data_IF_666811629546
#
_entry.id   IF_666811629546
#
_cell.length_a   1.000
_cell.length_b   1.000
_cell.length_c   1.000
_cell.angle_alpha   90.00
_cell.angle_beta   90.00
_cell.angle_gamma   90.00
#
_symmetry.space_group_name_H-M   'P 1'
#
loop_
_entity.id
_entity.type
_entity.pdbx_description
1 polymer ?
#
# COMPACT_ATOMS: atom_id res chain seq x y z
N UNK A 1 -1.78 7.59 14.28
CA UNK A 1 -1.67 7.33 13.33
C UNK A 1 -0.47 6.12 13.04
N UNK A 2 -0.54 4.77 12.11
CA UNK A 2 0.57 4.15 12.42
C UNK A 2 1.15 4.09 10.58
N UNK A 3 1.89 4.46 10.22
CA UNK A 3 2.38 4.00 8.52
C UNK A 3 3.42 2.93 8.30
N UNK A 4 3.35 2.20 7.57
CA UNK A 4 3.35 1.15 7.21
C UNK A 4 4.16 0.61 6.25
N UNK A 5 5.54 0.63 6.33
CA UNK A 5 6.64 0.80 5.12
C UNK A 5 6.97 -0.70 5.12
N UNK A 6 6.69 -1.37 3.70
CA UNK A 6 7.16 -2.73 3.31
C UNK A 6 8.51 -2.49 2.58
N UNK A 7 9.82 -3.25 3.40
CA UNK A 7 10.87 -3.32 2.20
C UNK A 7 11.33 -4.55 1.96
N UNK A 8 12.04 -4.70 0.83
CA UNK A 8 12.45 -5.88 0.32
C UNK A 8 14.09 -5.40 -0.25
N UNK A 9 15.47 -5.75 0.68
CA UNK A 9 16.68 -5.00 -0.49
C UNK A 9 16.68 -3.26 -0.90
N UNK A 10 16.09 -2.83 0.56
CA UNK A 10 16.48 -1.63 0.33
C UNK A 10 17.22 -0.59 1.25
N UNK A 11 18.17 -1.25 2.04
CA UNK A 11 19.24 -0.46 3.14
C UNK A 11 19.93 0.66 2.80
N UNK A 12 19.84 1.27 0.97
CA UNK A 12 20.66 2.26 0.34
C UNK A 12 19.13 3.45 1.02
N UNK A 13 18.31 2.95 1.07
CA UNK A 13 16.85 4.19 0.64
C UNK A 13 16.47 4.52 2.82
N UNK A 14 16.58 3.45 3.75
CA UNK A 14 15.73 3.19 5.12
C UNK A 14 15.86 4.40 5.56
N UNK A 15 17.07 5.01 6.10
CA UNK A 15 17.43 5.94 7.30
C UNK A 15 17.12 7.31 6.63
N UNK A 16 17.02 7.29 5.31
CA UNK A 16 16.67 8.39 4.77
C UNK A 16 15.25 9.31 4.44
N UNK A 17 14.30 7.70 4.42
CA UNK A 17 12.94 7.65 4.51
C UNK A 17 12.23 7.77 5.77
N UNK A 18 13.01 7.00 6.79
CA UNK A 18 12.53 7.05 8.04
C UNK A 18 12.46 8.55 8.85
N UNK A 19 13.89 9.36 8.15
CA UNK A 19 13.98 10.65 9.12
C UNK A 19 13.09 11.62 8.57
N UNK A 20 12.99 11.68 6.86
CA UNK A 20 11.96 12.45 6.26
C UNK A 20 10.41 12.25 6.87
N UNK A 21 10.44 10.61 6.72
CA UNK A 21 9.01 10.88 7.46
C UNK A 21 8.61 11.04 8.82
N UNK A 22 9.59 10.74 9.62
CA UNK A 22 9.32 11.22 10.81
C UNK A 22 9.25 12.63 11.35
N UNK A 23 10.50 13.63 10.49
CA UNK A 23 9.67 14.81 10.84
C UNK A 23 8.76 15.50 10.30
N UNK A 24 8.40 14.89 9.34
CA UNK A 24 6.52 15.21 8.65
C UNK A 24 5.63 14.79 9.24
N UNK A 25 5.70 13.75 10.45
CA UNK A 25 4.44 12.96 11.25
C UNK A 25 4.61 13.99 12.42
N UNK A 26 5.69 14.48 12.65
CA UNK A 26 5.82 15.12 13.96
C UNK A 26 4.94 16.66 13.90
N UNK A 27 5.15 16.84 12.55
CA UNK A 27 4.12 18.53 12.46
C UNK A 27 2.91 17.84 12.08
N UNK A 28 2.25 17.23 11.81
CA UNK A 28 1.11 16.57 11.43
C UNK A 28 0.20 15.49 11.95
N UNK A 29 1.07 14.93 13.09
CA UNK A 29 0.45 13.58 14.12
C UNK A 29 1.19 13.19 15.35
N UNK A 30 0.98 14.33 16.59
CA UNK A 30 1.55 14.32 17.33
C UNK A 30 2.04 12.47 18.52
N UNK A 31 1.01 12.05 17.93
CA UNK A 31 1.61 10.18 18.01
C UNK A 31 1.45 9.64 16.75
N UNK A 32 2.14 9.00 16.25
CA UNK A 32 2.73 8.11 15.36
C UNK A 32 3.28 7.25 15.38
N UNK A 33 3.90 6.25 14.96
CA UNK A 33 4.29 5.07 14.37
C UNK A 33 5.29 4.64 13.19
N UNK A 34 5.83 4.30 12.82
CA UNK A 34 6.54 3.83 11.84
C UNK A 34 6.45 2.46 11.62
N UNK A 35 6.08 1.74 11.06
CA UNK A 35 5.86 0.18 10.94
C UNK A 35 6.85 -0.23 9.36
N UNK A 36 7.80 -0.47 9.84
CA UNK A 36 9.29 -1.11 8.73
C UNK A 36 8.75 -2.72 8.56
N UNK A 37 8.10 -3.07 7.63
CA UNK A 37 8.48 -4.72 7.42
C UNK A 37 9.60 -5.26 6.22
N UNK A 38 10.42 -5.43 7.07
CA UNK A 38 11.46 -6.60 6.02
C UNK A 38 11.15 -8.01 5.51
N UNK A 39 11.16 -7.87 4.06
CA UNK A 39 10.13 -9.03 3.38
C UNK A 39 11.61 -10.11 3.21
N UNK A 40 12.72 -10.03 4.31
CA UNK A 40 13.60 -11.23 4.19
C UNK A 40 14.67 -11.03 3.46
N UNK A 41 14.80 -9.74 3.24
CA UNK A 41 16.19 -8.62 2.82
C UNK A 41 17.80 -9.73 2.91
N UNK A 42 18.59 -9.49 2.04
CA UNK A 42 19.91 -10.47 2.02
C UNK A 42 20.72 -8.81 1.35
N UNK A 43 20.50 -8.07 1.60
CA UNK A 43 21.49 -6.57 1.18
C UNK A 43 21.71 -5.69 2.30
N UNK A 44 21.69 -6.33 3.53
CA UNK A 44 22.66 -6.01 5.01
C UNK A 44 21.21 -5.14 5.81
N UNK A 45 20.11 -4.49 5.15
CA UNK A 45 18.98 -4.48 6.09
C UNK A 45 18.61 -4.89 7.44
N UNK A 46 18.76 -5.85 7.17
CA UNK A 46 18.63 -6.99 8.81
C UNK A 46 19.65 -6.03 9.51
N UNK A 47 21.08 -5.32 9.56
CA UNK A 47 22.32 -5.48 9.76
C UNK A 47 22.01 -3.87 10.08
N UNK A 48 21.34 -3.30 9.80
CA UNK A 48 20.95 -1.27 10.21
C UNK A 48 20.56 -1.46 11.63
N UNK A 49 21.36 0.18 12.09
CA UNK A 49 20.90 0.17 13.69
C UNK A 49 19.73 0.46 14.36
N UNK A 50 18.90 -0.97 13.96
CA UNK A 50 17.22 -0.63 14.54
C UNK A 50 16.75 -0.09 15.78
N UNK A 51 17.73 -0.74 16.71
CA UNK A 51 17.63 -0.27 17.85
C UNK A 51 17.87 1.34 17.82
N UNK A 52 18.73 2.16 17.65
CA UNK A 52 18.35 3.81 16.95
C UNK A 52 17.47 4.37 16.46
N UNK A 53 17.14 3.65 15.28
CA UNK A 53 15.92 3.62 14.28
C UNK A 53 14.40 4.02 15.30
N UNK A 54 14.35 2.37 16.47
CA UNK A 54 12.92 2.58 17.32
C UNK A 54 13.45 3.54 17.81
N UNK A 55 14.50 4.43 18.79
CA UNK A 55 14.51 5.42 19.43
C UNK A 55 14.12 6.91 18.62
N UNK A 56 14.71 7.29 17.76
CA UNK A 56 14.55 8.23 16.77
C UNK A 56 13.59 8.63 15.58
N UNK A 57 12.86 7.64 15.36
CA UNK A 57 12.08 7.33 14.32
C UNK A 57 10.82 7.29 14.68
N UNK A 58 10.52 6.05 16.34
CA UNK A 58 9.61 5.98 16.66
C UNK A 58 9.03 4.33 15.80
N UNK A 59 10.36 4.15 15.00
CA UNK A 59 10.05 3.09 14.35
C UNK A 59 9.70 1.42 14.68
N UNK A 60 9.21 0.66 14.16
CA UNK A 60 9.04 -0.83 14.45
C UNK A 60 9.60 -1.43 13.45
N UNK A 61 10.43 -2.00 13.88
CA UNK A 61 10.99 -3.21 12.79
C UNK A 61 10.63 -4.73 12.63
N UNK A 62 10.21 -5.38 11.56
CA UNK A 62 9.61 -6.51 11.49
C UNK A 62 9.64 -7.22 10.35
N UNK A 63 10.83 -8.09 10.77
CA UNK A 63 10.90 -9.07 9.46
C UNK A 63 10.60 -10.59 9.17
N UNK A 64 10.64 -10.70 8.14
CA UNK A 64 9.67 -12.25 7.68
C UNK A 64 11.40 -13.07 7.28
N UNK A 65 10.95 -14.42 7.69
CA UNK A 65 12.05 -15.80 7.26
C UNK A 65 12.53 -15.86 6.39
N UNK A 66 11.86 -15.13 5.54
CA UNK A 66 11.95 -15.22 3.43
C UNK A 66 11.61 -13.83 3.15
N UNK A 67 11.32 -14.12 1.50
CA UNK A 67 10.31 -13.16 0.73
C UNK A 67 9.56 -13.69 0.55
N UNK A 68 7.90 -13.43 1.45
CA UNK A 68 6.85 -13.92 0.86
C UNK A 68 6.01 -12.75 -0.15
N UNK A 69 6.43 -11.96 -0.81
CA UNK A 69 6.12 -10.85 -1.52
C UNK A 69 5.44 -9.69 -1.28
N UNK A 70 5.34 -8.68 -1.59
CA UNK A 70 4.49 -7.06 -0.92
C UNK A 70 3.36 -7.53 -0.52
N UNK A 71 2.43 -8.07 -1.20
CA UNK A 71 1.08 -8.39 -0.44
C UNK A 71 1.39 -8.74 1.08
N UNK A 72 2.33 -9.72 1.45
CA UNK A 72 2.91 -10.26 2.58
C UNK A 72 3.10 -9.51 3.77
N UNK A 73 3.85 -8.81 3.17
CA UNK A 73 4.80 -7.85 4.06
C UNK A 73 3.83 -6.30 4.49
N UNK A 74 3.08 -5.71 3.19
CA UNK A 74 2.03 -5.10 3.95
C UNK A 74 1.16 -5.86 5.06
N UNK A 75 0.33 -6.53 4.11
CA UNK A 75 -0.37 -7.40 5.19
C UNK A 75 -0.06 -7.23 6.79
N UNK A 76 1.13 -7.95 6.75
CA UNK A 76 1.99 -8.11 8.17
C UNK A 76 1.81 -6.85 9.05
N UNK A 77 2.53 -5.93 8.52
CA UNK A 77 2.51 -4.50 8.79
C UNK A 77 1.29 -4.31 9.62
N UNK A 78 0.22 -4.11 8.43
CA UNK A 78 -1.04 -3.54 8.95
C UNK A 78 -1.74 -4.04 9.90
N UNK A 79 -1.53 -5.80 10.20
CA UNK A 79 -1.67 -5.80 11.33
C UNK A 79 -1.15 -5.72 12.91
N UNK A 80 -0.04 -5.19 12.59
CA UNK A 80 1.11 -4.74 13.68
C UNK A 80 0.47 -3.36 13.61
N UNK A 81 -0.06 -2.78 13.19
CA UNK A 81 -0.30 -1.82 12.95
C UNK A 81 -1.03 -1.11 14.48
N UNK A 82 -0.50 -0.23 15.44
CA UNK A 82 -1.53 0.08 16.73
C UNK A 82 -2.33 0.89 16.63
N UNK A 83 -2.03 2.19 16.08
CA UNK A 83 -2.95 3.58 15.56
C UNK A 83 -4.67 3.06 15.26
N UNK A 84 -5.22 4.42 15.18
CA UNK A 84 -6.34 4.40 14.71
C UNK A 84 -6.88 4.30 13.72
N UNK A 85 -5.70 5.15 13.16
CA UNK A 85 -5.79 5.62 11.50
C UNK A 85 -4.22 5.07 10.78
N UNK A 86 -4.66 3.60 9.87
CA UNK A 86 -3.64 3.58 9.12
C UNK A 86 -3.02 3.00 7.80
N UNK A 87 -1.67 4.02 7.51
CA UNK A 87 -1.36 4.15 6.35
C UNK A 87 0.02 2.78 5.64
N UNK A 88 0.02 2.82 4.83
CA UNK A 88 0.83 2.19 4.33
C UNK A 88 1.10 3.19 2.92
N UNK A 89 2.51 2.85 2.63
CA UNK A 89 3.56 3.42 1.55
C UNK A 89 4.83 2.75 0.97
N UNK A 90 5.38 3.37 0.14
CA UNK A 90 6.62 2.36 -0.17
C UNK A 90 7.66 3.32 0.58
N UNK A 91 8.70 2.10 0.90
CA UNK A 91 9.80 2.94 1.80
C UNK A 91 10.50 3.88 1.16
N UNK A 92 10.59 3.88 0.02
CA UNK A 92 11.54 5.05 -0.77
C UNK A 92 10.29 6.20 -1.16
N UNK A 93 8.84 6.71 -0.89
CA UNK A 93 8.24 7.52 -0.05
C UNK A 93 8.50 8.55 -1.82
N UNK A 94 7.58 7.44 -2.91
CA UNK A 94 7.14 8.07 -4.25
C UNK A 94 5.62 8.90 -4.09
N UNK A 95 5.17 8.77 -2.77
CA UNK A 95 4.54 10.05 -2.96
C UNK A 95 4.69 11.11 -2.31
N UNK A 96 4.69 12.11 -2.07
CA UNK A 96 5.08 13.75 -1.40
C UNK A 96 4.36 13.78 -0.33
N UNK A 97 4.92 13.88 0.72
CA UNK A 97 4.34 13.68 2.62
C UNK A 97 3.08 14.67 2.27
N UNK A 98 3.13 15.88 1.66
CA UNK A 98 2.38 16.98 1.65
C UNK A 98 1.18 15.63 1.21
N UNK A 99 1.02 15.03 0.10
CA UNK A 99 -0.26 14.11 -0.01
C UNK A 99 -0.86 13.26 1.24
N UNK A 100 0.14 12.50 1.50
CA UNK A 100 -0.19 11.57 3.16
C UNK A 100 -0.80 12.66 4.14
N UNK A 101 -0.48 13.41 4.31
CA UNK A 101 -1.42 14.67 5.22
C UNK A 101 -2.72 15.06 5.12
N UNK A 102 -2.86 15.39 3.44
CA UNK A 102 -4.68 15.84 2.98
C UNK A 102 -4.96 14.04 2.97
N UNK A 103 -4.10 12.83 2.48
CA UNK A 103 -4.86 11.59 2.59
C UNK A 103 -5.58 11.38 4.27
N UNK A 104 -4.85 12.05 5.55
CA UNK A 104 -4.92 11.87 6.74
C UNK A 104 -6.11 12.91 7.28
N UNK A 105 -5.72 14.04 6.81
CA UNK A 105 -6.73 14.96 7.03
C UNK A 105 -8.48 14.30 6.80
N UNK A 106 -8.48 14.12 5.33
CA UNK A 106 -9.66 13.26 5.08
C UNK A 106 -9.97 12.17 5.57
N UNK A 107 -9.13 11.58 5.78
CA UNK A 107 -9.56 10.45 6.91
C UNK A 107 -10.05 10.66 8.29
N UNK A 108 -9.56 11.28 8.95
CA UNK A 108 -9.78 11.65 9.58
C UNK A 108 -11.07 12.62 9.87
N UNK A 109 -11.72 12.82 9.08
CA UNK A 109 -13.21 13.51 8.84
C UNK A 109 -14.12 12.19 9.43
N UNK A 110 -13.76 11.22 9.15
CA UNK A 110 -14.52 9.99 10.13
C UNK A 110 -15.92 9.43 8.96
N UNK A 111 -15.86 10.38 7.84
CA UNK A 111 -17.40 10.23 6.87
C UNK A 111 -16.93 9.13 5.72
N UNK A 112 -15.74 8.25 5.92
CA UNK A 112 -15.15 7.31 5.31
C UNK A 112 -13.92 6.47 6.09
N UNK A 113 -14.31 5.28 5.77
CA UNK A 113 -13.11 4.34 6.14
C UNK A 113 -11.72 3.95 5.44
N UNK A 114 -12.12 4.42 3.98
CA UNK A 114 -10.92 4.06 3.29
C UNK A 114 -10.43 5.77 2.43
N UNK A 115 -8.91 5.83 2.36
CA UNK A 115 -8.58 6.58 1.53
C UNK A 115 -7.61 6.35 0.42
N UNK A 116 -7.82 6.39 -0.36
CA UNK A 116 -6.92 5.74 -2.07
C UNK A 116 -6.36 7.12 -2.52
N UNK A 117 -5.17 6.98 -2.35
CA UNK A 117 -4.13 7.89 -3.54
C UNK A 117 -4.35 7.43 -4.82
N UNK A 118 -4.62 8.57 -5.57
CA UNK A 118 -4.61 8.40 -6.99
C UNK A 118 -3.93 9.52 -8.27
N UNK A 119 -3.38 8.95 -8.60
CA UNK A 119 -1.98 9.77 -9.58
C UNK A 119 -2.72 10.21 -10.92
N UNK A 120 -4.41 9.56 -11.10
CA UNK A 120 -4.53 10.23 -12.25
C UNK A 120 -5.91 11.16 -12.00
N UNK A 121 -6.21 11.55 -10.84
CA UNK A 121 -7.10 12.83 -10.76
C UNK A 121 -6.37 14.25 -11.47
N UNK A 122 -7.22 14.82 -11.54
CA UNK A 122 -6.81 16.20 -12.18
C UNK A 122 -5.91 16.74 -11.32
N UNK A 123 -5.82 16.79 -10.18
CA UNK A 123 -4.81 17.54 -9.48
C UNK A 123 -3.21 16.95 -9.01
N UNK A 124 -3.65 15.53 -9.40
CA UNK A 124 -2.80 15.08 -8.63
C UNK A 124 -1.22 15.77 -10.19
N UNK A 125 -0.16 15.57 -9.69
CA UNK A 125 1.14 15.86 -10.37
C UNK A 125 2.08 14.30 -10.55
N UNK A 126 2.31 14.17 -11.35
CA UNK A 126 3.81 13.22 -11.74
C UNK A 126 5.14 13.74 -11.84
N UNK A 127 6.14 13.74 -11.41
CA UNK A 127 6.94 14.25 -11.86
C UNK A 127 8.37 12.89 -11.78
N UNK A 128 8.89 13.01 -13.35
CA UNK A 128 9.82 12.28 -13.72
C UNK A 128 10.01 11.51 -15.10
N UNK A 129 10.51 10.48 -15.66
CA UNK A 129 10.21 10.45 -16.64
C UNK A 129 10.00 9.03 -16.88
N UNK A 130 8.40 8.51 -17.93
CA UNK A 130 8.29 7.29 -17.65
C UNK A 130 8.36 6.58 -18.82
N UNK A 131 9.10 5.50 -19.36
CA UNK A 131 9.04 5.13 -20.39
C UNK A 131 7.85 4.66 -21.17
N UNK A 132 7.56 4.71 -22.45
CA UNK A 132 6.53 4.58 -23.06
C UNK A 132 6.09 2.94 -22.90
N UNK A 133 6.37 1.90 -22.80
CA UNK A 133 6.40 0.58 -22.63
C UNK A 133 5.37 0.41 -21.29
N UNK A 134 6.03 1.00 -20.23
CA UNK A 134 5.57 1.55 -19.05
C UNK A 134 4.20 1.83 -19.02
N UNK A 135 4.16 2.56 -19.35
CA UNK A 135 2.98 3.30 -19.37
C UNK A 135 1.69 2.64 -20.11
N UNK A 136 2.08 1.99 -21.31
CA UNK A 136 1.11 0.90 -22.00
C UNK A 136 0.28 -0.35 -20.97
N UNK A 137 1.79 -0.87 -20.71
CA UNK A 137 1.44 -1.94 -19.36
C UNK A 137 0.62 -1.99 -18.33
N UNK A 138 1.02 -0.32 -17.65
CA UNK A 138 0.04 -0.24 -16.96
C UNK A 138 -1.18 0.41 -16.74
N UNK A 139 -1.39 0.53 -18.02
CA UNK A 139 -2.51 1.07 -18.84
C UNK A 139 -3.56 -0.70 -19.16
N UNK A 140 -2.75 -1.45 -19.95
CA UNK A 140 -3.55 -2.82 -19.89
C UNK A 140 -4.08 -3.23 -18.48
N UNK A 141 -3.02 -3.16 -17.85
CA UNK A 141 -3.29 -3.71 -16.08
C UNK A 141 -4.47 -2.83 -15.96
N UNK A 142 -4.90 -1.62 -15.52
CA UNK A 142 -5.48 -0.92 -15.02
C UNK A 142 -6.90 -1.74 -16.04
N UNK A 143 -7.03 -1.54 -16.95
CA UNK A 143 -8.30 -1.46 -17.80
C UNK A 143 -8.17 -3.67 -17.25
N UNK A 144 -7.56 -4.12 -17.27
CA UNK A 144 -8.17 -5.39 -16.85
C UNK A 144 -9.04 -5.75 -15.49
N UNK A 145 -7.98 -4.72 -14.79
CA UNK A 145 -8.35 -4.74 -13.03
C UNK A 145 -10.14 -4.23 -12.89
N UNK A 146 -10.08 -3.25 -13.54
CA UNK A 146 -11.61 -2.05 -13.89
C UNK A 146 -12.55 -3.61 -14.46
N UNK A 147 -12.44 -4.08 -15.04
CA UNK A 147 -12.74 -4.75 -15.82
C UNK A 147 -13.30 -6.29 -15.06
N UNK A 148 -12.33 -6.68 -14.48
CA UNK A 148 -12.63 -7.87 -13.46
C UNK A 148 -12.90 -7.68 -12.38
N UNK A 149 -12.60 -6.52 -11.54
CA UNK A 149 -12.36 -6.20 -10.52
C UNK A 149 -13.17 -5.36 -9.52
N UNK A 150 -12.75 -4.17 -10.02
CA UNK A 150 -12.79 -2.56 -9.31
C UNK A 150 -13.21 -1.47 -10.61
N UNK A 151 -14.50 -1.45 -10.57
CA UNK A 151 -15.29 -0.58 -11.44
C UNK A 151 -14.64 1.23 -10.68
N UNK A 152 -15.03 2.21 -11.36
CA UNK A 152 -14.59 3.78 -10.71
C UNK A 152 -13.18 3.90 -10.06
N UNK A 153 -12.52 2.97 -10.11
CA UNK A 153 -10.76 3.35 -9.28
C UNK A 153 -10.38 3.50 -10.33
N UNK A 154 -9.67 4.64 -10.69
CA UNK A 154 -8.88 4.72 -11.98
C UNK A 154 -7.33 4.74 -11.48
N UNK A 155 -6.77 4.14 -10.32
CA UNK A 155 -5.44 4.08 -9.99
C UNK A 155 -5.41 3.34 -8.73
N UNK A 156 -5.42 1.86 -9.04
CA UNK A 156 -5.88 0.94 -8.12
C UNK A 156 -3.89 0.42 -7.32
N UNK A 157 -3.37 0.52 -7.95
CA UNK A 157 -1.50 0.00 -7.74
C UNK A 157 -0.57 1.53 -7.08
N UNK A 158 -1.88 2.72 -6.80
CA UNK A 158 -1.00 3.71 -6.30
C UNK A 158 -0.56 3.30 -4.85
N UNK A 159 0.67 3.25 -4.08
CA UNK A 159 1.08 2.75 -2.93
C UNK A 159 0.26 3.61 -1.91
N UNK A 160 -0.17 4.65 -1.96
CA UNK A 160 -0.47 5.06 -0.64
C UNK A 160 -1.91 4.96 -1.02
N UNK A 161 -2.17 4.28 0.84
CA UNK A 161 -3.42 3.97 1.10
C UNK A 161 -4.01 4.44 2.57
N UNK A 162 -4.74 4.56 3.10
CA UNK A 162 -5.08 4.92 4.32
C UNK A 162 -6.74 3.85 4.35
N UNK A 163 -6.53 3.63 6.04
CA UNK A 163 -7.73 2.48 6.69
C UNK A 163 -8.01 3.12 8.10
N UNK A 164 -9.32 3.36 8.30
CA UNK A 164 -9.71 2.85 10.01
C UNK A 164 -9.31 1.89 10.47
N UNK A 165 -8.68 1.65 11.50
CA UNK A 165 -8.27 0.40 12.02
C UNK A 165 -9.41 -0.27 12.33
N UNK A 166 -10.97 0.06 12.18
CA UNK A 166 -12.42 -0.78 11.74
C UNK A 166 -12.25 -1.65 11.06
N UNK A 167 -12.16 -0.73 9.89
CA UNK A 167 -11.93 -1.54 8.48
C UNK A 167 -11.04 -2.15 8.04
N UNK A 168 -9.56 -1.94 8.52
CA UNK A 168 -8.72 -3.11 8.47
C UNK A 168 -8.74 -4.04 9.19
N UNK A 169 -9.61 -4.32 10.53
CA UNK A 169 -9.84 -5.36 11.10
C UNK A 169 -10.85 -6.64 10.38
N UNK A 170 -11.93 -5.57 9.23
CA UNK A 170 -13.10 -6.21 8.56
C UNK A 170 -11.95 -7.04 7.25
N UNK A 171 -11.30 -5.97 6.87
CA UNK A 171 -10.72 -6.54 5.53
C UNK A 171 -9.72 -7.68 5.78
N UNK A 172 -8.70 -7.54 6.60
CA UNK A 172 -7.53 -8.28 6.80
C UNK A 172 -7.46 -9.62 6.56
N UNK A 173 -8.61 -10.29 7.50
CA UNK A 173 -8.79 -11.55 7.84
C UNK A 173 -9.52 -11.82 6.32
N UNK A 174 -9.97 -11.05 5.50
CA UNK A 174 -10.56 -11.69 3.86
C UNK A 174 -9.37 -11.64 2.89
N UNK A 175 -8.58 -11.16 3.20
CA UNK A 175 -7.29 -11.00 2.14
C UNK A 175 -6.05 -12.13 2.28
N UNK A 176 -5.63 -12.54 1.44
CA UNK A 176 -4.75 -13.67 0.75
C UNK A 176 -3.20 -13.38 0.12
N UNK A 177 -3.78 -12.20 -0.93
CA UNK A 177 -2.78 -12.11 -1.99
C UNK A 177 -1.16 -11.68 -1.53
N UNK A 178 -0.28 -12.02 -2.03
CA UNK A 178 1.01 -11.55 -1.83
C UNK A 178 1.77 -11.13 -2.54
N UNK A 179 1.01 -11.14 -4.15
CA UNK A 179 1.32 -10.57 -5.15
C UNK A 179 0.97 -9.25 -5.30
N UNK A 180 1.29 -8.28 -6.04
CA UNK A 180 1.08 -6.86 -6.46
C UNK A 180 -0.37 -6.81 -6.72
N UNK A 181 -1.06 -7.65 -7.13
CA UNK A 181 -2.07 -7.79 -6.99
C UNK A 181 -3.19 -7.50 -5.21
N UNK A 182 -2.06 -7.59 -4.14
CA UNK A 182 -2.82 -7.36 -3.04
C UNK A 182 -3.44 -5.66 -2.67
N UNK A 183 -3.17 -4.94 -3.93
CA UNK A 183 -4.19 -3.60 -3.47
C UNK A 183 -5.33 -3.99 -4.33
N UNK A 184 -5.58 -4.36 -5.43
CA UNK A 184 -6.55 -4.88 -5.42
C UNK A 184 -7.75 -5.35 -5.01
N UNK A 185 -7.05 -6.32 -4.37
CA UNK A 185 -7.88 -7.37 -3.08
C UNK A 185 -8.44 -6.30 -1.82
N UNK A 186 -7.30 -5.74 -1.50
CA UNK A 186 -8.09 -4.93 -0.60
C UNK A 186 -9.03 -4.00 -0.66
N UNK A 187 -9.01 -3.30 -2.39
CA UNK A 187 -9.99 -2.52 -2.66
C UNK A 187 -11.31 -3.08 -3.16
N UNK A 188 -11.10 -4.20 -3.53
CA UNK A 188 -12.42 -5.48 -4.00
C UNK A 188 -13.01 -6.00 -2.53
N UNK A 189 -12.08 -6.35 -1.60
CA UNK A 189 -13.04 -6.74 -0.56
C UNK A 189 -13.62 -5.60 0.50
N UNK A 190 -12.91 -4.73 0.27
CA UNK A 190 -13.44 -3.42 1.17
C UNK A 190 -15.36 -2.51 0.62
N UNK A 191 -14.88 -2.95 -0.95
CA UNK A 191 -16.12 -2.43 -1.86
C UNK A 191 -17.56 -3.48 -1.29
N UNK A 192 -16.71 -5.10 -0.75
CA UNK A 192 -17.86 -6.25 -0.99
C UNK A 192 -18.28 -5.57 0.43
N UNK A 193 -17.72 -5.89 1.31
CA UNK A 193 -18.35 -5.26 2.49
C UNK A 193 -18.89 -4.56 2.89
N UNK A 194 -18.84 -3.40 2.19
CA UNK A 194 -19.76 -2.04 1.95
C UNK A 194 -19.03 -1.18 2.84
N UNK A 195 -17.69 -0.91 2.77
CA UNK A 195 -17.12 0.53 3.34
C UNK A 195 -17.02 1.12 2.88
N UNK A 196 -16.99 2.80 2.99
CA UNK A 196 -17.29 3.53 2.41
C UNK A 196 -15.50 4.40 1.73
N UNK A 197 -15.12 4.45 0.99
CA UNK A 197 -14.34 4.47 0.52
C UNK A 197 -13.98 6.40 -0.62
N UNK A 198 -12.61 6.86 -0.42
CA UNK A 198 -12.95 8.10 -1.36
C UNK A 198 -11.47 8.03 -1.91
N UNK A 199 -11.15 8.60 -2.92
CA UNK A 199 -9.64 8.52 -3.58
C UNK A 199 -9.25 10.40 -3.73
N UNK A 200 -8.17 10.57 -3.38
CA UNK A 200 -7.61 11.59 -3.28
C UNK A 200 -6.84 11.47 -4.29
N UNK A 201 -5.95 13.29 -4.49
CA UNK A 201 -5.36 13.04 -5.49
C UNK A 201 -3.89 13.25 -4.65
N UNK A 202 -2.65 12.83 -5.55
CA UNK A 202 -1.20 12.39 -5.35
C UNK A 202 -0.13 13.24 -5.63
N UNK A 203 1.02 13.67 -5.41
CA UNK A 203 1.94 14.17 -5.91
C UNK A 203 2.54 13.03 -6.20
N UNK A 204 3.20 12.26 -7.40
CA UNK A 204 4.02 11.36 -7.62
C UNK A 204 5.19 11.50 -7.83
N UNK A 205 6.45 11.03 -7.44
CA UNK A 205 7.66 11.25 -8.23
C UNK A 205 8.63 9.76 -8.77
N UNK A 206 8.59 9.48 -9.70
CA UNK A 206 9.39 8.60 -9.97
C UNK A 206 11.18 8.69 -10.13
N UNK A 207 11.31 7.90 -8.61
CA UNK A 207 12.86 7.98 -8.52
C UNK A 207 13.47 6.81 -8.84
N UNK A 208 12.71 5.79 -9.12
CA UNK A 208 13.87 4.04 -9.47
C UNK A 208 14.46 4.40 -10.57
N UNK A 209 15.64 3.16 -11.34
CA UNK A 209 15.23 2.73 -12.49
C UNK A 209 14.48 1.30 -12.25
N UNK A 210 13.84 0.56 -13.66
CA UNK A 210 12.83 0.19 -14.04
C UNK A 210 13.46 -1.39 -14.12
N UNK A 211 12.51 -2.35 -13.73
CA UNK A 211 12.95 -3.71 -13.88
C UNK A 211 13.16 -3.45 -15.75
N UNK A 212 13.26 -4.96 -16.00
CA UNK A 212 13.77 -5.34 -17.08
C UNK A 212 12.12 -5.73 -18.17
N UNK A 213 11.93 -5.60 -19.35
CA UNK A 213 10.53 -5.71 -19.91
C UNK A 213 9.63 -7.23 -19.66
N UNK A 214 10.52 -7.91 -19.50
CA UNK A 214 10.39 -9.21 -19.18
C UNK A 214 9.72 -10.10 -18.04
N UNK A 215 10.29 -8.86 -17.18
CA UNK A 215 9.72 -8.91 -15.80
C UNK A 215 8.33 -8.38 -15.56
N UNK A 216 8.15 -7.01 -16.34
CA UNK A 216 6.93 -6.23 -16.16
C UNK A 216 5.88 -7.00 -16.95
N UNK A 217 6.32 -8.21 -17.84
CA UNK A 217 5.09 -8.64 -18.60
C UNK A 217 4.65 -10.33 -17.35
N UNK A 218 5.76 -10.70 -16.64
CA UNK A 218 5.88 -11.76 -15.97
C UNK A 218 4.45 -10.83 -14.49
N UNK A 219 5.19 -10.07 -14.39
CA UNK A 219 4.71 -9.34 -13.32
C UNK A 219 2.67 -9.32 -13.65
N UNK A 220 2.86 -8.64 -14.84
CA UNK A 220 1.30 -8.16 -15.23
C UNK A 220 0.69 -9.84 -15.45
N UNK A 221 0.76 -10.49 -15.91
CA UNK A 221 0.11 -12.10 -16.23
C UNK A 221 -0.37 -12.45 -14.69
N UNK A 222 0.71 -12.59 -13.79
CA UNK A 222 0.79 -13.12 -13.13
C UNK A 222 -0.29 -12.40 -12.09
N UNK A 223 -0.46 -11.20 -11.69
CA UNK A 223 -0.99 -10.14 -11.31
C UNK A 223 -2.58 -10.50 -11.67
N UNK A 224 -2.80 -10.48 -12.96
CA UNK A 224 -4.08 -10.10 -13.56
C UNK A 224 -4.60 -11.53 -13.39
N UNK A 225 -3.95 -12.82 -13.52
CA UNK A 225 -5.00 -13.87 -12.64
C UNK A 225 -5.43 -14.24 -11.52
N UNK A 226 -4.33 -13.70 -10.73
CA UNK A 226 -4.54 -13.59 -9.20
C UNK A 226 -6.38 -12.48 -9.27
N UNK A 227 -5.98 -11.56 -9.67
CA UNK A 227 -7.24 -10.84 -9.90
C UNK A 227 -8.69 -11.29 -10.71
N UNK A 228 -8.44 -12.04 -11.62
CA UNK A 228 -9.49 -13.13 -11.95
C UNK A 228 -9.74 -14.29 -11.01
N UNK A 229 -8.53 -15.04 -10.31
CA UNK A 229 -8.89 -15.74 -8.88
C UNK A 229 -10.06 -15.22 -7.54
N UNK A 230 -9.70 -13.88 -7.40
CA UNK A 230 -10.68 -13.23 -6.67
C UNK A 230 -12.06 -12.71 -7.00
N UNK A 231 -12.22 -12.98 -8.46
CA UNK A 231 -13.82 -12.81 -8.52
C UNK A 231 -14.49 -14.31 -8.55
N UNK A 232 -13.94 -15.00 -8.63
CA UNK A 232 -14.31 -16.48 -8.52
C UNK A 232 -14.48 -17.10 -7.10
N UNK A 233 -13.65 -16.17 -6.00
CA UNK A 233 -13.91 -16.62 -4.53
C UNK A 233 -14.91 -15.42 -3.79
N UNK A 234 -15.33 -14.69 -4.67
CA UNK A 234 -16.69 -13.85 -4.70
C UNK A 234 -17.93 -14.44 -3.97
N UNK A 235 -17.86 -15.94 -4.48
CA UNK A 235 -18.92 -16.77 -3.54
C UNK A 235 -18.51 -16.95 -1.98
N UNK A 236 -17.58 -17.83 -1.84
CA UNK A 236 -16.94 -17.35 -0.50
C UNK A 236 -17.09 -16.60 0.44
N UNK A 237 -17.07 -15.50 0.23
CA UNK A 237 -17.45 -14.30 0.94
C UNK A 237 -19.03 -13.69 0.92
N UNK A 238 -20.01 -14.23 0.25
CA UNK A 238 -21.39 -13.83 0.57
C UNK A 238 -21.82 -15.16 2.12
N UNK A 239 -21.33 -16.59 1.62
CA UNK A 239 -21.67 -17.30 2.65
C UNK A 239 -21.18 -17.13 3.77
N UNK A 240 -19.48 -16.39 4.02
CA UNK A 240 -19.70 -15.57 6.06
C UNK A 240 -20.72 -14.73 6.30
N UNK A 241 -20.90 -13.53 5.34
CA UNK A 241 -22.13 -12.63 5.31
C UNK A 241 -23.13 -12.60 5.86
N UNK A 242 -23.75 -14.08 5.01
CA UNK A 242 -25.06 -14.57 5.66
C UNK A 242 -25.21 -15.43 6.64
N UNK A 243 -24.12 -15.87 7.96
CA UNK A 243 -23.82 -16.72 8.76
C UNK A 243 -24.10 -16.22 9.91
N UNK A 244 -23.84 -14.72 9.64
CA UNK A 244 -23.80 -13.48 10.97
C UNK A 244 -24.71 -12.88 10.70
N UNK A 245 -25.85 -12.81 10.10
CA UNK A 245 -26.95 -12.74 10.34
C UNK A 245 -28.50 -13.50 10.74
#
# INVERSE_FOLDING_TARGET
VSVVLPCYNEMAVIEESLSRLSVYLEGVAPHYEIVVVDDGSDDGTPDLPWLDFMENYRAVYLRSARNEGKGGAVRRGLRAAAGPLVFFTDIDLPVELESLGRCLDRLAQGDVSIVLGNRRLKDSRKVGASFRCRRIVSRLFNWGVRVLAVRGCADTQCCLKGFTSDALAQILPLTELNSFAFDVELIYVARRIGLAEVQCPVQWRDARGHPPHLTLIKILVTNLLDVARLRKRSYAYRSHLEQDS
#
